data_IF_598932271266
#
_entry.id   IF_598932271266
#
_cell.length_a   1.000
_cell.length_b   1.000
_cell.length_c   1.000
_cell.angle_alpha   90.00
_cell.angle_beta   90.00
_cell.angle_gamma   90.00
#
_symmetry.space_group_name_H-M   'P 1'
#
loop_
_entity.id
_entity.type
_entity.pdbx_description
1 polymer ?
#
# COMPACT_ATOMS: atom_id res chain seq x y z
N UNK A 1 32.19 -21.72 -2.38
CA UNK A 1 31.87 -20.19 -2.58
C UNK A 1 30.43 -20.22 -2.32
N UNK A 2 29.45 -21.16 -2.76
CA UNK A 2 28.07 -20.26 -2.34
C UNK A 2 27.98 -20.26 -0.82
N UNK A 3 28.02 -20.81 0.08
CA UNK A 3 27.49 -20.79 1.39
C UNK A 3 28.35 -19.17 1.62
N UNK A 4 29.26 -18.79 1.18
CA UNK A 4 30.29 -17.15 2.00
C UNK A 4 29.43 -16.40 1.19
N UNK A 5 28.89 -16.58 0.12
CA UNK A 5 28.35 -15.43 -0.72
C UNK A 5 26.79 -15.14 -0.41
N UNK A 6 26.18 -16.36 -0.01
CA UNK A 6 24.91 -16.31 0.68
C UNK A 6 24.87 -15.85 2.53
N UNK A 7 26.19 -15.97 3.02
CA UNK A 7 26.26 -15.04 4.54
C UNK A 7 26.75 -13.49 4.06
N UNK A 8 27.15 -13.19 3.07
CA UNK A 8 27.46 -11.90 2.71
C UNK A 8 26.32 -11.41 2.37
N UNK A 9 25.15 -11.88 1.64
CA UNK A 9 24.21 -11.45 1.54
C UNK A 9 23.13 -11.09 2.49
N UNK A 10 23.04 -12.35 3.01
CA UNK A 10 22.41 -12.01 4.42
C UNK A 10 22.44 -11.28 4.83
N UNK A 11 23.86 -11.02 5.62
CA UNK A 11 23.98 -9.50 6.54
C UNK A 11 24.13 -8.22 5.78
N UNK A 12 23.80 -8.54 4.01
CA UNK A 12 24.09 -7.11 3.48
C UNK A 12 22.28 -6.35 3.56
N UNK A 13 21.65 -7.89 3.43
CA UNK A 13 19.83 -7.40 3.57
C UNK A 13 19.41 -7.33 5.18
N UNK A 14 20.22 -7.68 6.06
CA UNK A 14 19.91 -7.55 7.66
C UNK A 14 20.31 -6.00 7.57
N UNK A 15 21.50 -5.41 6.66
CA UNK A 15 22.11 -3.84 7.48
C UNK A 15 21.02 -3.16 6.38
N UNK A 16 20.50 -3.61 5.17
CA UNK A 16 19.53 -2.74 4.54
C UNK A 16 18.40 -2.91 5.44
N UNK A 17 17.63 -3.76 5.91
CA UNK A 17 16.31 -3.82 7.20
C UNK A 17 16.52 -2.33 8.10
N UNK A 18 17.76 -2.85 8.66
CA UNK A 18 18.10 -1.56 9.89
C UNK A 18 17.91 -0.05 9.32
N UNK A 19 18.85 0.17 8.28
CA UNK A 19 18.31 1.22 7.58
C UNK A 19 17.44 1.61 7.13
N UNK A 20 16.09 0.88 6.90
CA UNK A 20 15.14 0.99 6.38
C UNK A 20 13.95 1.63 7.48
N UNK A 21 14.51 0.84 8.99
CA UNK A 21 13.83 0.83 10.11
C UNK A 21 13.70 1.83 10.86
N UNK A 22 15.03 2.37 10.47
CA UNK A 22 15.64 3.32 11.34
C UNK A 22 14.65 5.20 10.18
N UNK A 23 15.04 4.65 8.92
CA UNK A 23 14.59 5.87 7.83
C UNK A 23 12.89 5.91 8.06
N UNK A 24 12.48 4.95 8.46
CA UNK A 24 10.75 4.97 8.61
C UNK A 24 10.51 5.76 9.77
N UNK A 25 11.48 6.10 11.21
CA UNK A 25 10.98 6.26 12.66
C UNK A 25 11.20 8.11 12.00
N UNK A 26 12.72 8.36 11.30
CA UNK A 26 12.90 9.46 10.57
C UNK A 26 11.92 10.42 10.01
N UNK A 27 11.70 9.47 8.84
CA UNK A 27 10.77 10.06 8.13
C UNK A 27 8.78 10.63 9.00
N UNK A 28 9.09 10.05 10.15
CA UNK A 28 7.20 9.67 10.67
C UNK A 28 7.66 10.86 11.76
N UNK A 29 8.61 11.36 12.21
CA UNK A 29 9.04 12.19 13.33
C UNK A 29 9.52 13.32 12.48
N UNK A 30 10.01 14.21 10.94
CA UNK A 30 10.34 14.63 10.41
C UNK A 30 10.00 15.08 9.27
N UNK A 31 9.09 13.75 9.07
CA UNK A 31 8.40 14.28 6.96
C UNK A 31 9.63 13.78 6.37
N UNK A 32 9.73 13.75 4.79
CA UNK A 32 10.79 13.63 4.41
C UNK A 32 11.25 14.93 3.93
N UNK A 33 11.10 16.06 3.74
CA UNK A 33 11.51 17.02 3.89
C UNK A 33 12.44 17.57 4.83
N UNK A 34 12.03 17.31 5.80
CA UNK A 34 13.07 17.50 7.44
C UNK A 34 13.92 16.61 7.78
N UNK A 35 14.02 15.43 6.34
CA UNK A 35 14.72 14.45 7.26
C UNK A 35 16.12 14.45 6.37
N UNK A 36 16.94 13.80 6.97
CA UNK A 36 18.48 13.75 6.40
C UNK A 36 18.79 12.24 6.33
N UNK A 37 19.80 12.31 5.09
CA UNK A 37 20.90 10.55 5.50
C UNK A 37 21.83 10.67 6.98
N UNK A 38 22.02 11.95 7.07
CA UNK A 38 22.92 11.75 8.76
C UNK A 38 22.18 11.46 9.82
N UNK A 39 20.64 12.08 9.50
CA UNK A 39 19.55 11.47 10.93
C UNK A 39 19.35 10.05 10.98
N UNK A 40 19.43 9.44 9.64
CA UNK A 40 19.07 7.97 9.43
C UNK A 40 20.39 7.26 9.67
N UNK A 41 21.38 7.78 9.40
CA UNK A 41 22.29 7.42 9.38
C UNK A 41 22.81 7.00 11.39
N UNK A 42 22.20 7.85 11.71
CA UNK A 42 22.82 8.23 13.31
C UNK A 42 21.50 7.59 14.17
N UNK A 43 20.24 7.14 13.45
CA UNK A 43 18.79 6.71 14.19
C UNK A 43 19.22 4.59 13.66
N UNK A 44 19.80 4.82 12.70
CA UNK A 44 20.33 2.95 12.28
C UNK A 44 21.81 2.65 13.07
N UNK A 45 22.75 3.87 13.55
CA UNK A 45 23.77 3.17 14.11
C UNK A 45 25.01 2.73 13.18
N UNK A 46 24.71 3.77 12.07
CA UNK A 46 25.57 4.15 10.97
C UNK A 46 26.24 4.90 11.05
N UNK A 47 27.39 5.01 9.71
CA UNK A 47 27.62 6.25 8.99
C UNK A 47 27.03 6.93 7.89
N UNK A 48 27.10 7.91 7.54
CA UNK A 48 26.39 8.33 6.33
C UNK A 48 27.08 7.92 5.34
N UNK A 49 28.40 7.40 5.01
CA UNK A 49 29.28 6.79 4.03
C UNK A 49 28.06 5.47 4.02
N UNK A 50 28.22 4.88 4.82
CA UNK A 50 27.61 3.21 4.94
C UNK A 50 26.03 3.38 4.27
N UNK A 51 25.39 4.59 4.74
CA UNK A 51 24.09 4.45 4.07
C UNK A 51 24.04 4.38 2.29
N UNK A 52 25.11 5.70 2.71
CA UNK A 52 25.56 5.73 0.70
C UNK A 52 25.74 4.26 -0.06
N UNK A 53 26.45 3.32 0.37
CA UNK A 53 26.19 2.20 0.28
C UNK A 53 25.44 1.23 -0.49
N UNK A 54 24.43 2.02 0.18
CA UNK A 54 23.34 1.27 0.11
C UNK A 54 22.07 2.03 -0.90
N UNK A 55 21.54 3.50 -0.71
CA UNK A 55 20.79 4.13 -1.13
C UNK A 55 21.86 5.02 -1.61
N UNK A 56 21.50 5.94 -3.13
CA UNK A 56 21.94 6.68 -3.50
C UNK A 56 21.34 8.48 -3.09
N UNK A 57 20.12 8.37 -2.41
CA UNK A 57 19.53 9.57 -1.29
C UNK A 57 18.01 9.09 -0.44
N UNK A 58 18.21 9.90 -0.19
CA UNK A 58 16.75 9.53 1.15
C UNK A 58 15.27 9.10 0.34
N UNK A 59 15.01 9.69 -0.99
CA UNK A 59 14.22 9.44 -1.70
C UNK A 59 14.51 8.03 -2.41
N UNK A 60 15.73 7.96 -2.60
CA UNK A 60 15.65 6.24 -2.59
C UNK A 60 15.84 5.49 -1.41
N UNK A 61 15.51 5.81 -0.31
CA UNK A 61 15.03 5.32 0.94
C UNK A 61 13.47 5.09 0.88
N UNK A 62 12.92 6.30 0.53
CA UNK A 62 11.59 6.35 0.74
C UNK A 62 10.75 5.09 -0.22
N UNK A 63 11.68 5.64 -1.27
CA UNK A 63 10.78 4.79 -2.36
C UNK A 63 10.70 2.84 -2.06
N UNK A 64 12.11 2.86 -1.46
CA UNK A 64 12.57 1.58 -0.88
C UNK A 64 11.25 1.00 0.14
N UNK A 65 10.99 1.67 1.42
CA UNK A 65 9.76 2.01 2.21
C UNK A 65 8.73 1.53 1.30
N UNK A 66 8.04 2.47 0.08
CA UNK A 66 7.01 2.06 -0.30
C UNK A 66 6.81 0.70 -0.97
N UNK A 67 7.64 0.53 -2.10
CA UNK A 67 7.65 -0.66 -2.52
C UNK A 67 7.66 -1.91 -1.52
N UNK A 68 8.20 -1.56 -0.59
CA UNK A 68 7.96 -2.89 0.60
C UNK A 68 6.27 -2.99 1.48
N UNK A 69 6.34 -1.75 1.23
CA UNK A 69 4.44 -2.02 1.79
C UNK A 69 3.62 -2.19 1.07
N UNK A 70 3.78 -1.56 -0.31
CA UNK A 70 3.22 -2.60 -1.56
C UNK A 70 3.22 -4.08 -2.14
N UNK A 71 4.33 -4.30 -1.88
CA UNK A 71 4.78 -5.99 -1.57
C UNK A 71 3.93 -6.48 -0.88
N UNK A 72 3.95 -6.16 0.49
CA UNK A 72 2.84 -6.70 1.30
C UNK A 72 1.56 -6.60 1.32
N UNK A 73 1.02 -5.17 0.80
CA UNK A 73 0.10 -5.41 0.56
C UNK A 73 -0.64 -5.96 -0.83
N UNK A 74 0.21 -6.07 -2.04
CA UNK A 74 -0.01 -7.44 -3.16
C UNK A 74 -0.74 -8.66 -2.17
N UNK A 75 0.42 -9.42 -1.14
CA UNK A 75 0.53 -10.54 -0.73
C UNK A 75 -0.41 -10.71 -0.30
N UNK A 76 -0.66 -9.58 0.71
CA UNK A 76 -2.62 -9.94 1.52
C UNK A 76 -4.03 -9.59 0.60
N UNK A 77 -3.40 -8.80 -0.42
CA UNK A 77 -4.81 -8.99 -1.43
C UNK A 77 -4.92 -10.54 -2.05
N UNK A 78 -3.62 -11.05 -2.43
CA UNK A 78 -3.65 -12.26 -3.16
C UNK A 78 -3.86 -13.38 -2.43
N UNK A 79 -3.55 -13.23 -1.33
CA UNK A 79 -3.83 -14.26 -0.54
C UNK A 79 -5.58 -14.09 0.59
N UNK A 80 -5.88 -13.02 -0.08
CA UNK A 80 -7.73 -12.87 0.11
C UNK A 80 -8.61 -13.42 -0.93
N UNK A 81 -9.50 -15.02 -0.41
CA UNK A 81 -10.22 -15.70 -1.23
C UNK A 81 -9.43 -16.90 -1.44
N UNK A 82 -8.17 -17.08 -1.01
CA UNK A 82 -7.83 -18.59 -1.32
C UNK A 82 -8.25 -19.53 0.07
N UNK A 83 -8.86 -20.09 -0.40
CA UNK A 83 -9.96 -20.94 0.69
C UNK A 83 -11.05 -20.90 0.73
N UNK A 84 -11.45 -19.59 0.23
CA UNK A 84 -13.01 -19.70 -0.71
C UNK A 84 -12.98 -20.76 -1.81
N UNK A 85 -13.33 -21.76 -1.86
CA UNK A 85 -14.03 -23.21 -2.92
C UNK A 85 -14.10 -22.54 -4.24
N UNK A 86 -12.65 -23.33 -5.34
CA UNK A 86 -12.72 -22.97 -6.31
C UNK A 86 -13.92 -22.54 -7.18
N UNK A 87 -15.03 -22.73 -6.64
CA UNK A 87 -16.60 -21.98 -7.66
C UNK A 87 -16.95 -20.62 -6.38
N UNK A 88 -16.11 -19.79 -6.00
CA UNK A 88 -16.06 -18.83 -5.26
C UNK A 88 -16.70 -18.38 -6.75
N UNK A 89 -18.64 -17.20 -6.00
CA UNK A 89 -18.73 -16.93 -6.91
C UNK A 89 -17.91 -15.26 -7.40
N UNK A 90 -17.68 -14.83 -8.48
CA UNK A 90 -17.40 -13.54 -8.47
C UNK A 90 -17.84 -12.08 -7.72
N UNK A 91 -18.73 -12.30 -7.09
CA UNK A 91 -19.18 -11.23 -6.10
C UNK A 91 -18.44 -11.53 -4.78
N UNK A 92 -18.30 -12.61 -4.46
CA UNK A 92 -17.17 -13.00 -3.04
C UNK A 92 -16.15 -12.52 -3.14
N UNK A 93 -14.85 -12.76 -4.52
CA UNK A 93 -14.01 -12.29 -4.78
C UNK A 93 -13.94 -11.02 -4.78
N UNK A 94 -14.73 -10.35 -5.33
CA UNK A 94 -14.76 -8.86 -5.18
C UNK A 94 -14.79 -7.98 -3.33
N UNK A 95 -16.08 -8.74 -2.95
CA UNK A 95 -15.66 -8.56 -1.33
C UNK A 95 -14.59 -8.89 -0.66
N UNK A 96 -14.11 -10.28 -0.72
CA UNK A 96 -12.26 -10.62 -0.02
C UNK A 96 -11.18 -9.54 -0.52
N UNK A 97 -11.52 -9.58 -1.96
CA UNK A 97 -10.05 -8.67 -2.88
C UNK A 97 -10.42 -6.95 -1.96
N UNK A 98 -11.75 -6.78 -2.02
CA UNK A 98 -11.78 -5.07 -1.55
C UNK A 98 -11.27 -5.24 -0.06
N UNK A 99 -12.32 -5.82 0.73
CA UNK A 99 -12.16 -5.82 2.57
C UNK A 99 -10.42 -6.26 3.16
N UNK A 100 -9.74 -7.17 2.07
CA UNK A 100 -8.43 -7.14 2.10
C UNK A 100 -7.17 -6.06 2.34
N UNK A 101 -7.36 -5.13 0.78
CA UNK A 101 -7.12 -4.14 0.81
C UNK A 101 -7.17 -2.78 1.68
N UNK A 102 -8.75 -2.57 2.00
CA UNK A 102 -9.07 -1.56 3.04
C UNK A 102 -8.66 -1.64 4.38
N UNK A 103 -8.29 -2.96 4.90
CA UNK A 103 -8.33 -3.68 6.28
C UNK A 103 -6.70 -3.58 6.22
N UNK A 104 -5.79 -3.39 4.91
CA UNK A 104 -4.20 -3.26 5.42
C UNK A 104 -3.74 -2.32 5.22
N UNK A 105 -5.02 -1.09 5.04
CA UNK A 105 -4.36 0.19 5.65
C UNK A 105 -5.09 0.86 6.47
N UNK A 106 -6.30 0.09 6.38
CA UNK A 106 -7.07 0.07 8.19
C UNK A 106 -6.05 -0.06 9.45
N UNK A 107 -5.21 -1.29 8.95
CA UNK A 107 -4.64 -1.51 10.40
C UNK A 107 -3.06 -1.13 10.41
N UNK A 108 -2.64 -0.34 9.43
CA UNK A 108 -0.94 -0.16 9.08
C UNK A 108 -1.57 1.55 8.45
N UNK A 109 -1.31 2.32 9.21
CA UNK A 109 -1.59 4.16 8.73
C UNK A 109 -0.51 4.57 8.42
N UNK A 110 0.55 3.88 8.82
CA UNK A 110 1.82 4.54 8.06
C UNK A 110 2.01 3.88 7.28
N UNK A 111 1.58 3.16 6.35
CA UNK A 111 2.00 2.56 5.16
C UNK A 111 0.69 3.53 4.38
N UNK A 112 -0.17 3.64 4.82
CA UNK A 112 -1.29 4.68 3.82
C UNK A 112 -0.43 6.22 4.15
N UNK A 113 -0.09 6.52 5.03
CA UNK A 113 0.66 7.78 5.07
C UNK A 113 1.90 7.86 3.84
N UNK A 114 2.75 6.13 3.76
CA UNK A 114 3.54 6.70 2.69
C UNK A 114 2.66 6.07 1.35
N UNK A 115 1.94 5.64 0.92
CA UNK A 115 1.42 5.40 -0.50
C UNK A 115 0.36 6.47 -0.72
N UNK A 116 0.10 7.58 -0.06
CA UNK A 116 -0.55 8.80 -0.34
C UNK A 116 0.38 10.32 -0.03
N UNK A 117 1.48 10.11 0.30
CA UNK A 117 2.49 10.92 -0.13
C UNK A 117 1.92 11.89 1.16
N UNK A 118 0.99 11.36 2.32
CA UNK A 118 0.64 12.31 3.35
C UNK A 118 1.69 13.01 3.91
N UNK A 119 2.73 12.81 4.38
CA UNK A 119 3.65 13.29 5.21
C UNK A 119 4.62 14.51 4.19
N UNK A 120 4.14 14.02 2.77
CA UNK A 120 4.76 15.03 1.35
C UNK A 120 3.50 16.22 1.00
N UNK A 121 2.63 16.31 1.28
CA UNK A 121 1.49 17.00 1.32
C UNK A 121 0.85 16.87 0.06
N UNK A 122 0.92 15.33 -0.27
CA UNK A 122 -0.44 14.66 -1.03
C UNK A 122 0.24 14.69 -2.39
N UNK A 123 2.38 14.91 -2.68
CA UNK A 123 2.70 14.80 -3.84
C UNK A 123 3.67 14.16 -3.83
N UNK A 124 4.21 13.19 -4.71
CA UNK A 124 5.49 12.50 -4.66
C UNK A 124 6.67 13.36 -4.96
N UNK A 125 7.13 13.68 -4.06
CA UNK A 125 8.42 14.91 -4.54
C UNK A 125 9.45 14.21 -4.11
N UNK A 126 11.08 14.52 -4.96
CA UNK A 126 11.92 13.40 -5.25
C UNK A 126 12.09 12.15 -5.46
N UNK A 127 10.87 11.87 -6.22
CA UNK A 127 10.62 10.03 -6.32
C UNK A 127 11.32 10.50 -8.03
N UNK A 128 12.08 9.96 -8.90
CA UNK A 128 12.68 9.82 -10.22
C UNK A 128 10.74 9.09 -10.95
N UNK A 129 10.73 10.02 -12.09
CA UNK A 129 9.89 9.67 -12.67
C UNK A 129 9.38 7.89 -13.17
N UNK A 130 10.53 7.32 -13.25
CA UNK A 130 10.68 5.85 -13.37
C UNK A 130 10.23 4.97 -12.17
N UNK A 131 10.77 5.67 -10.85
CA UNK A 131 10.27 4.82 -9.16
C UNK A 131 9.17 4.84 -9.60
N UNK A 132 8.28 6.22 -9.36
CA UNK A 132 7.25 6.76 -9.31
C UNK A 132 6.14 6.10 -10.41
N UNK A 133 6.35 5.80 -11.18
CA UNK A 133 5.65 4.94 -12.45
C UNK A 133 5.88 3.33 -11.88
N UNK A 134 6.84 2.47 -11.34
CA UNK A 134 6.86 1.59 -10.79
C UNK A 134 6.34 1.27 -9.51
N UNK A 135 6.23 2.30 -8.64
CA UNK A 135 5.38 2.26 -7.40
C UNK A 135 3.91 2.33 -8.08
N UNK A 136 3.57 3.51 -9.01
CA UNK A 136 1.87 3.41 -9.23
C UNK A 136 1.75 2.21 -10.12
N UNK A 137 2.39 1.54 -10.77
CA UNK A 137 2.27 -0.01 -11.48
C UNK A 137 2.17 -0.93 -10.07
N UNK A 138 2.90 -1.23 -8.82
CA UNK A 138 2.61 -2.14 -8.16
C UNK A 138 1.49 -1.70 -7.14
N UNK A 139 0.67 -0.32 -6.68
CA UNK A 139 -0.12 0.07 -6.19
C UNK A 139 -1.53 -0.22 -7.19
N UNK A 140 -1.78 -0.23 -8.48
CA UNK A 140 -2.27 -0.89 -10.11
C UNK A 140 -2.45 -2.31 -9.82
N UNK A 141 -1.39 -3.00 -9.53
CA UNK A 141 -1.47 -4.21 -9.37
C UNK A 141 -2.45 -4.99 -8.35
N UNK A 142 -2.23 -4.60 -7.02
CA UNK A 142 -2.96 -4.47 -6.15
C UNK A 142 -4.54 -4.57 -6.08
N UNK A 143 -5.06 -3.45 -7.12
CA UNK A 143 -6.62 -3.59 -7.62
C UNK A 143 -6.57 -4.01 -8.53
N UNK A 144 -5.78 -4.85 -9.25
CA UNK A 144 -6.55 -5.56 -10.10
C UNK A 144 -7.23 -6.66 -9.41
N UNK A 145 -7.25 -7.44 -9.05
CA UNK A 145 -7.83 -8.76 -8.40
C UNK A 145 -9.34 -8.09 -9.00
N UNK A 146 -9.55 -6.75 -7.97
CA UNK A 146 -11.26 -6.40 -8.17
C UNK A 146 -11.30 -6.29 -9.17
N UNK A 147 -10.64 -5.53 -9.98
CA UNK A 147 -11.35 -5.28 -11.34
C UNK A 147 -11.83 -6.18 -12.33
N UNK A 148 -10.82 -8.01 -12.02
CA UNK A 148 -11.13 -9.02 -13.01
C UNK A 148 -12.35 -9.62 -12.15
N UNK A 149 -12.60 -9.25 -10.47
CA UNK A 149 -13.58 -9.44 -10.04
C UNK A 149 -15.03 -8.77 -11.04
N UNK A 150 -15.53 -7.72 -10.77
CA UNK A 150 -15.99 -6.67 -11.49
C UNK A 150 -16.36 -7.11 -13.14
N UNK A 151 -15.55 -7.57 -14.02
CA UNK A 151 -15.38 -8.20 -15.08
C UNK A 151 -16.11 -9.71 -15.32
N UNK A 152 -16.14 -10.16 -14.50
CA UNK A 152 -16.30 -11.30 -14.22
C UNK A 152 -17.78 -11.74 -13.49
N UNK A 153 -17.91 -10.26 -13.25
CA UNK A 153 -19.66 -10.00 -12.97
C UNK A 153 -20.31 -9.70 -13.80
N UNK A 154 -19.68 -9.66 -15.53
CA UNK A 154 -20.38 -8.41 -16.68
C UNK A 154 -19.80 -7.38 -17.07
N UNK A 155 -19.44 -6.51 -16.24
CA UNK A 155 -18.89 -5.43 -16.92
C UNK A 155 -17.96 -5.26 -17.77
N UNK A 156 -17.85 -4.51 -18.97
CA UNK A 156 -16.78 -4.49 -19.68
C UNK A 156 -15.76 -4.15 -19.08
N UNK A 157 -14.35 -4.05 -19.89
CA UNK A 157 -13.30 -3.35 -18.90
C UNK A 157 -12.99 -2.32 -18.81
N UNK A 158 -13.48 -0.63 -19.55
CA UNK A 158 -13.84 0.43 -18.82
C UNK A 158 -14.97 0.66 -17.88
N UNK A 159 -16.12 -0.18 -17.58
CA UNK A 159 -16.80 0.02 -16.09
C UNK A 159 -16.62 -0.46 -15.10
N UNK A 160 -15.50 -2.00 -15.67
CA UNK A 160 -14.72 -2.18 -14.32
C UNK A 160 -13.67 -1.29 -14.07
N UNK A 161 -13.14 -1.00 -14.67
CA UNK A 161 -12.10 0.31 -14.26
C UNK A 161 -12.82 1.30 -13.74
N UNK A 162 -13.72 2.43 -14.06
CA UNK A 162 -14.93 2.96 -13.25
C UNK A 162 -14.83 2.76 -11.87
N UNK A 163 -15.85 1.45 -11.78
CA UNK A 163 -16.06 0.94 -10.78
C UNK A 163 -14.93 0.66 -9.50
N UNK A 164 -13.52 0.33 -10.23
CA UNK A 164 -12.59 -0.33 -9.18
C UNK A 164 -11.97 1.25 -8.90
N UNK A 165 -11.96 2.08 -9.49
CA UNK A 165 -11.66 3.26 -9.92
C UNK A 165 -12.44 4.19 -8.14
N UNK A 166 -13.86 4.13 -8.79
CA UNK A 166 -14.81 4.75 -7.75
C UNK A 166 -14.68 3.49 -6.12
N UNK A 167 -14.05 2.73 -5.98
CA UNK A 167 -14.49 1.84 -5.05
C UNK A 167 -13.28 2.35 -4.25
N UNK A 168 -12.16 2.33 -4.92
CA UNK A 168 -10.56 2.79 -4.22
C UNK A 168 -10.77 4.10 -3.93
N UNK A 169 -11.17 5.30 -4.39
CA UNK A 169 -11.42 6.70 -3.78
C UNK A 169 -12.27 6.71 -2.45
N UNK A 170 -13.61 5.58 -2.74
CA UNK A 170 -14.12 5.49 -1.43
C UNK A 170 -13.66 5.28 -0.23
N UNK A 171 -12.62 4.35 -0.33
CA UNK A 171 -12.34 3.49 0.92
C UNK A 171 -10.82 4.11 1.09
N UNK A 172 -9.98 4.98 0.51
CA UNK A 172 -9.37 6.40 0.42
C UNK A 172 -9.94 6.90 1.40
N UNK A 173 -11.29 7.73 0.83
CA UNK A 173 -11.96 8.68 1.81
C UNK A 173 -12.20 8.40 3.10
N UNK A 174 -12.93 7.44 3.04
CA UNK A 174 -12.79 6.45 4.46
C UNK A 174 -11.69 6.30 5.25
N UNK A 175 -10.72 5.35 4.73
CA UNK A 175 -9.43 5.44 5.78
C UNK A 175 -9.05 6.71 6.23
N UNK A 176 -8.92 8.02 5.33
CA UNK A 176 -8.31 9.48 5.81
C UNK A 176 -8.89 9.97 7.10
N UNK A 177 -10.71 9.78 7.09
CA UNK A 177 -11.47 9.88 8.02
C UNK A 177 -11.44 9.00 9.01
N UNK A 178 -11.03 8.16 8.95
CA UNK A 178 -10.39 7.05 10.44
C UNK A 178 -9.06 7.55 10.84
N UNK A 179 -8.10 7.79 10.33
CA UNK A 179 -6.51 7.94 10.61
C UNK A 179 -6.89 9.67 11.32
N UNK A 180 -7.61 10.85 10.66
CA UNK A 180 -7.65 11.83 11.15
C UNK A 180 -8.50 11.89 12.32
N UNK A 181 -9.37 10.92 12.79
CA UNK A 181 -9.99 10.68 13.82
C UNK A 181 -11.00 11.45 13.45
N UNK A 182 -11.97 12.03 11.96
CA UNK A 182 -13.01 13.01 11.65
C UNK A 182 -14.10 12.00 11.55
N UNK A 183 -14.17 10.42 11.53
CA UNK A 183 -15.06 9.26 11.49
C UNK A 183 -16.23 9.54 11.98
N UNK A 184 -15.73 10.13 13.78
CA UNK A 184 -16.14 10.13 14.74
C UNK A 184 -17.23 11.12 14.84
N UNK A 185 -17.18 12.12 14.13
CA UNK A 185 -18.15 13.29 14.29
C UNK A 185 -19.62 12.93 13.45
N UNK A 186 -20.01 11.51 12.75
CA UNK A 186 -20.73 11.17 11.97
C UNK A 186 -20.88 9.87 12.85
N UNK A 187 -20.36 9.48 14.13
CA UNK A 187 -20.40 8.15 14.68
C UNK A 187 -20.96 7.16 13.67
N UNK A 188 -20.15 7.24 13.05
CA UNK A 188 -19.56 5.71 12.51
C UNK A 188 -18.89 5.38 12.48
N UNK A 189 -18.45 3.98 11.80
CA UNK A 189 -16.96 3.36 11.86
C UNK A 189 -16.97 2.68 9.77
N UNK A 190 -15.20 3.06 9.80
CA UNK A 190 -15.08 3.73 8.67
C UNK A 190 -14.93 1.92 7.67
N UNK A 191 -15.05 1.31 8.77
CA UNK A 191 -15.18 -0.17 7.93
C UNK A 191 -16.68 -0.99 7.67
N UNK A 192 -17.26 -0.77 8.42
CA UNK A 192 -18.36 -1.18 8.18
C UNK A 192 -19.30 -0.27 7.13
N UNK A 193 -18.90 1.00 7.12
CA UNK A 193 -19.41 1.86 5.68
C UNK A 193 -18.50 1.23 4.50
N UNK A 194 -17.57 1.17 4.03
CA UNK A 194 -16.72 0.18 3.62
C UNK A 194 -17.17 -0.58 2.56
N UNK A 195 -17.54 -1.88 4.45
CA UNK A 195 -18.49 -2.92 3.51
C UNK A 195 -19.93 -3.12 2.92
N UNK A 196 -20.42 -2.02 3.83
CA UNK A 196 -21.36 -1.80 3.23
C UNK A 196 -21.49 -1.09 1.73
N UNK A 197 -20.80 -0.39 1.58
CA UNK A 197 -20.59 0.20 0.35
C UNK A 197 -20.13 -1.00 -0.70
N UNK A 198 -19.53 -1.87 -0.44
CA UNK A 198 -19.05 -3.01 -1.62
C UNK A 198 -20.52 -3.88 -1.43
N UNK A 199 -21.21 -4.39 -0.51
CA UNK A 199 -22.27 -5.17 -0.66
C UNK A 199 -23.38 -4.16 -1.39
N UNK A 200 -23.48 -3.26 -1.50
CA UNK A 200 -24.24 -2.52 -2.32
C UNK A 200 -23.85 -2.03 -3.71
N UNK A 201 -22.70 -1.96 -4.13
CA UNK A 201 -21.86 -2.04 -5.22
C UNK A 201 -22.47 -3.40 -6.03
N UNK A 202 -22.61 -4.88 -5.10
CA UNK A 202 -22.57 -6.06 -5.69
C UNK A 202 -23.99 -6.21 -5.74
N UNK A 203 -24.74 -5.73 -5.01
CA UNK A 203 -26.70 -5.60 -5.19
C UNK A 203 -26.73 -5.34 -6.15
N UNK A 204 -26.13 -3.65 -6.64
CA UNK A 204 -26.37 -3.23 -8.18
C UNK A 204 -26.21 -3.58 -8.90
N UNK A 205 -25.10 -4.27 -9.25
CA UNK A 205 -24.57 -5.58 -10.00
C UNK A 205 -25.40 -6.10 -10.60
N UNK A 206 -25.81 -7.36 -9.76
CA UNK A 206 -26.73 -8.14 -10.06
C UNK A 206 -28.16 -7.72 -10.40
N UNK A 207 -28.50 -6.51 -10.05
CA UNK A 207 -29.79 -6.19 -10.30
C UNK A 207 -29.73 -5.96 -12.23
N UNK A 208 -28.68 -5.50 -12.52
CA UNK A 208 -28.16 -5.15 -13.97
C UNK A 208 -28.43 -6.29 -15.08
N UNK A 209 -28.59 -7.21 -14.84
CA UNK A 209 -28.58 -8.68 -15.63
C UNK A 209 -29.92 -9.37 -15.57
#
# INVERSE_FOLDING_TARGET
MEARQQRQQALADSRRALMLDAARSVFERLGIEGASIREIAKQAGYTPGAIYSYFENKEAIYGALLAESLERLNAVVDAAGTGINETASPAALLEAKASAWFGFYAANPRDLDLGFYLVQGMQPRGLTATLNNQLNDRLHDALKPCEAALQAMGLNGQDALRENTSLFAHGVGLLLMQHTGRIRMFGQDATQLFDAYVIELIERLRGRG
#
